data_IF_255404207317
#
_entry.id   IF_255404207317
#
_cell.length_a   1.000
_cell.length_b   1.000
_cell.length_c   1.000
_cell.angle_alpha   90.00
_cell.angle_beta   90.00
_cell.angle_gamma   90.00
#
_symmetry.space_group_name_H-M   'P 1'
#
loop_
_entity.id
_entity.type
_entity.pdbx_description
1 polymer ?
#
# COMPACT_ATOMS: atom_id res chain seq x y z
N UNK A 1 -17.83 21.25 -25.56
CA UNK A 1 -17.53 19.44 -25.47
C UNK A 1 -16.57 18.81 -25.19
N UNK A 2 -15.94 18.86 -24.69
CA UNK A 2 -14.13 18.32 -24.95
C UNK A 2 -14.37 16.84 -24.63
N UNK A 3 -14.49 15.76 -25.09
CA UNK A 3 -14.12 14.45 -24.72
C UNK A 3 -13.01 14.65 -24.24
N UNK A 4 -11.92 14.77 -22.85
CA UNK A 4 -10.67 14.15 -22.95
C UNK A 4 -10.10 13.08 -22.76
N UNK A 5 -9.72 12.21 -24.38
CA UNK A 5 -9.59 10.98 -24.24
C UNK A 5 -8.46 10.49 -22.93
N UNK A 6 -9.19 9.22 -21.94
CA UNK A 6 -8.45 8.50 -21.57
C UNK A 6 -7.16 7.97 -22.47
N UNK A 7 -6.24 9.17 -22.23
CA UNK A 7 -5.00 8.46 -22.20
C UNK A 7 -4.09 7.23 -21.83
N UNK A 8 -4.81 6.52 -22.69
CA UNK A 8 -4.35 4.74 -22.16
C UNK A 8 -2.75 4.72 -22.36
N UNK A 9 -2.25 5.77 -21.49
CA UNK A 9 -0.49 5.88 -21.16
C UNK A 9 -0.26 5.75 -19.97
N UNK A 10 -0.45 5.26 -18.98
CA UNK A 10 0.37 4.90 -17.97
C UNK A 10 0.15 3.39 -17.00
N UNK A 11 -0.31 2.37 -17.75
CA UNK A 11 -0.57 1.08 -16.68
C UNK A 11 1.05 0.80 -16.20
N UNK A 12 1.50 1.88 -15.69
CA UNK A 12 2.58 1.04 -14.42
C UNK A 12 2.34 -0.23 -13.87
N UNK A 13 2.47 -1.68 -14.15
CA UNK A 13 2.76 -1.98 -13.53
C UNK A 13 2.31 -1.75 -11.78
N UNK A 14 1.02 -1.71 -11.12
CA UNK A 14 1.34 -1.13 -10.17
C UNK A 14 2.33 -1.62 -9.09
N UNK A 15 2.16 -3.37 -8.70
CA UNK A 15 3.16 -3.70 -7.94
C UNK A 15 4.82 -3.04 -8.44
N UNK A 16 5.17 -2.79 -9.64
CA UNK A 16 6.69 -2.54 -9.42
C UNK A 16 7.41 -1.86 -9.06
N UNK A 17 6.95 -0.49 -8.38
CA UNK A 17 7.67 0.04 -7.50
C UNK A 17 7.78 -0.78 -6.26
N UNK A 18 6.78 -1.42 -5.59
CA UNK A 18 6.35 -2.29 -4.36
C UNK A 18 7.42 -3.38 -4.48
N UNK A 19 7.61 -4.16 -5.85
CA UNK A 19 8.57 -5.83 -6.15
C UNK A 19 9.63 -5.26 -5.80
N UNK A 20 10.29 -3.72 -6.35
CA UNK A 20 11.76 -2.78 -6.50
C UNK A 20 11.86 -2.46 -4.90
N UNK A 21 11.19 -2.28 -4.37
CA UNK A 21 11.55 -1.94 -2.54
C UNK A 21 11.98 -3.55 -1.61
N UNK A 22 12.62 -4.38 -2.72
CA UNK A 22 12.76 -5.49 -2.05
C UNK A 22 14.39 -5.43 -1.40
N UNK A 23 15.16 -5.76 -0.06
CA UNK A 23 16.10 -5.75 1.25
C UNK A 23 15.76 -4.96 2.08
N UNK A 24 15.00 -5.19 2.94
CA UNK A 24 14.75 -4.31 3.86
C UNK A 24 15.84 -4.52 4.94
N UNK A 25 16.44 -4.17 6.28
CA UNK A 25 16.92 -4.56 7.03
C UNK A 25 16.25 -5.05 8.30
N UNK A 26 16.60 -6.41 9.10
CA UNK A 26 15.89 -6.96 10.13
C UNK A 26 15.91 -5.67 11.28
N UNK A 27 15.17 -5.34 12.13
CA UNK A 27 15.49 -4.82 13.10
C UNK A 27 15.89 -5.83 14.42
N UNK A 28 17.09 -4.94 15.14
CA UNK A 28 17.65 -5.71 17.13
C UNK A 28 16.60 -5.92 17.87
N UNK A 29 15.90 -4.53 17.54
CA UNK A 29 15.25 -4.73 18.67
C UNK A 29 14.09 -4.08 18.76
N UNK A 30 12.81 -4.54 19.74
CA UNK A 30 11.32 -3.68 19.38
C UNK A 30 11.39 -2.21 18.94
N UNK A 31 10.31 -2.26 18.66
CA UNK A 31 9.83 -0.26 18.05
C UNK A 31 9.46 -0.28 19.14
N UNK A 32 9.48 1.19 19.39
CA UNK A 32 9.27 1.95 20.79
C UNK A 32 7.66 1.28 21.04
N UNK A 33 6.98 1.46 22.52
CA UNK A 33 5.72 1.12 22.81
C UNK A 33 4.97 2.19 22.35
N UNK A 34 3.14 2.45 22.39
CA UNK A 34 2.41 3.04 22.44
C UNK A 34 1.92 3.87 21.13
N UNK A 35 2.93 3.57 20.06
CA UNK A 35 3.07 3.82 18.21
C UNK A 35 1.57 3.92 17.67
N UNK A 36 1.01 2.24 18.02
CA UNK A 36 0.41 1.79 17.65
C UNK A 36 -1.28 1.60 17.71
N UNK A 37 -2.29 2.34 17.61
CA UNK A 37 -3.30 2.35 18.16
C UNK A 37 -4.03 0.51 18.21
N UNK A 38 -4.79 -0.06 18.91
CA UNK A 38 -5.96 -1.31 19.20
C UNK A 38 -6.78 -0.63 17.88
N UNK A 39 -6.94 -1.24 16.78
CA UNK A 39 -7.81 -0.84 15.92
C UNK A 39 -8.94 -1.08 16.16
N UNK A 40 -9.41 -2.29 16.53
CA UNK A 40 -10.40 -2.97 16.45
C UNK A 40 -11.63 -2.05 17.43
N UNK A 41 -10.45 -0.94 18.79
CA UNK A 41 -11.36 0.07 19.91
C UNK A 41 -10.68 1.23 19.59
N UNK A 42 -9.99 1.00 18.43
CA UNK A 42 -9.49 2.58 18.28
C UNK A 42 -11.02 3.97 17.52
N UNK A 43 -10.81 5.22 17.98
CA UNK A 43 -11.91 6.09 17.42
C UNK A 43 -11.45 6.39 16.10
N UNK A 44 -12.12 6.47 15.19
CA UNK A 44 -11.68 7.32 14.07
C UNK A 44 -10.78 8.21 14.22
N UNK A 45 -11.19 9.39 15.22
CA UNK A 45 -10.08 10.33 15.50
C UNK A 45 -8.76 10.06 15.21
N UNK A 46 -8.47 8.57 16.26
CA UNK A 46 -7.09 8.14 16.42
C UNK A 46 -6.79 7.91 15.59
N UNK A 47 -7.48 7.23 14.54
CA UNK A 47 -7.13 6.43 13.19
C UNK A 47 -6.44 7.67 11.93
N UNK A 48 -7.38 8.68 12.42
CA UNK A 48 -6.93 10.19 11.82
C UNK A 48 -5.51 10.01 11.81
N UNK A 49 -5.38 10.83 13.24
CA UNK A 49 -4.41 11.05 13.65
C UNK A 49 -3.35 10.34 13.83
N UNK A 50 -3.47 9.03 13.36
CA UNK A 50 -2.24 8.04 13.80
C UNK A 50 -1.83 7.94 12.45
N UNK A 51 -2.41 8.34 11.53
CA UNK A 51 -2.13 8.52 9.53
C UNK A 51 -1.59 9.69 9.34
N UNK A 52 -2.13 10.67 9.84
CA UNK A 52 -1.61 11.57 9.77
C UNK A 52 -0.02 12.10 10.49
N UNK A 53 -0.12 11.52 11.41
CA UNK A 53 1.33 10.82 11.91
C UNK A 53 2.29 10.76 11.19
N UNK A 54 1.81 9.85 10.40
CA UNK A 54 2.99 9.09 9.25
C UNK A 54 3.01 9.80 7.83
N UNK A 55 2.28 11.19 7.73
CA UNK A 55 1.89 11.77 6.59
C UNK A 55 1.18 11.08 5.94
N UNK A 56 0.04 10.32 6.15
CA UNK A 56 -1.17 10.02 5.50
C UNK A 56 -2.17 10.08 5.48
N UNK A 57 -3.24 10.74 5.06
CA UNK A 57 -4.26 11.43 5.22
C UNK A 57 -5.57 10.63 5.25
N UNK A 58 -7.01 11.32 5.19
CA UNK A 58 -8.20 10.68 5.08
C UNK A 58 -8.10 9.02 4.32
N UNK A 59 -7.94 9.38 2.79
CA UNK A 59 -7.74 9.04 1.43
C UNK A 59 -7.10 7.31 2.06
N UNK A 60 -6.24 7.80 2.41
CA UNK A 60 -5.09 6.40 2.45
C UNK A 60 -5.62 5.25 4.03
N UNK A 61 -6.52 6.17 4.92
CA UNK A 61 -7.14 5.39 6.10
C UNK A 61 -8.53 4.70 5.51
N UNK A 62 -8.96 5.24 4.38
CA UNK A 62 -9.94 4.32 3.78
C UNK A 62 -10.16 3.48 2.43
N UNK A 63 -8.70 3.51 2.15
CA UNK A 63 -8.28 2.70 0.65
C UNK A 63 -7.68 0.99 2.06
N UNK A 64 -7.35 1.72 3.13
CA UNK A 64 -6.92 0.09 3.73
C UNK A 64 -7.68 0.18 4.49
N UNK A 65 -8.96 -0.41 4.51
CA UNK A 65 -10.04 -0.37 5.48
C UNK A 65 -9.47 -2.12 5.66
N UNK A 66 -9.34 -2.92 4.74
CA UNK A 66 -8.97 -4.63 4.73
C UNK A 66 -7.98 -4.43 5.99
N UNK A 67 -7.32 -3.50 5.92
CA UNK A 67 -6.16 -3.92 6.98
C UNK A 67 -5.85 -3.39 8.46
N UNK A 68 -7.63 -2.72 9.17
CA UNK A 68 -7.86 -2.71 10.37
C UNK A 68 -8.58 -3.44 10.89
N UNK A 69 -9.10 -4.66 10.19
CA UNK A 69 -10.00 -5.02 11.41
C UNK A 69 -10.48 -6.50 10.45
N UNK A 70 -10.71 -7.52 10.11
CA UNK A 70 -10.80 -8.95 9.64
C UNK A 70 -12.17 -8.50 8.81
N UNK A 71 -13.80 -7.57 9.33
CA UNK A 71 -14.40 -7.70 8.88
C UNK A 71 -14.29 -5.78 7.89
N UNK A 72 -14.14 -6.23 6.39
CA UNK A 72 -13.94 -4.68 5.81
C UNK A 72 -15.37 -3.78 5.73
N UNK A 73 -16.10 -4.78 5.63
CA UNK A 73 -17.56 -3.56 5.56
C UNK A 73 -17.98 -3.18 6.91
N UNK A 74 -17.88 -4.00 7.94
CA UNK A 74 -18.01 -3.23 8.98
C UNK A 74 -17.21 -2.20 9.77
N UNK A 75 -16.10 -1.93 9.26
CA UNK A 75 -14.88 -1.08 9.26
C UNK A 75 -15.18 0.22 8.61
N UNK A 76 -15.77 -0.01 7.12
CA UNK A 76 -16.02 0.87 6.14
C UNK A 76 -17.37 1.71 6.87
N UNK A 77 -18.43 0.73 7.27
CA UNK A 77 -19.87 1.72 8.19
C UNK A 77 -18.92 2.47 9.09
N UNK A 78 -17.76 2.30 10.03
CA UNK A 78 -17.52 3.30 11.01
C UNK A 78 -17.23 4.13 10.51
N UNK A 79 -15.81 3.92 9.50
CA UNK A 79 -15.33 4.98 8.80
C UNK A 79 -16.28 6.03 8.07
N UNK A 80 -17.62 5.75 7.62
CA UNK A 80 -18.46 6.71 6.73
C UNK A 80 -19.36 7.56 7.65
N UNK A 81 -18.90 7.12 9.09
CA UNK A 81 -19.67 8.59 9.94
C UNK A 81 -18.49 9.46 10.18
N UNK A 82 -17.61 9.30 9.24
CA UNK A 82 -16.96 10.89 9.79
C UNK A 82 -16.75 11.72 8.17
N UNK A 83 -17.17 12.83 8.21
CA UNK A 83 -17.37 13.70 7.03
C UNK A 83 -16.07 13.69 5.74
N UNK A 84 -15.15 13.44 6.70
CA UNK A 84 -13.43 13.86 5.79
C UNK A 84 -13.45 12.18 4.85
N UNK A 85 -13.77 11.21 5.74
CA UNK A 85 -13.41 9.88 5.00
C UNK A 85 -14.33 9.45 4.30
N UNK A 86 -15.80 9.37 4.66
CA UNK A 86 -17.10 9.57 3.76
C UNK A 86 -16.48 9.52 2.37
N UNK A 87 -16.37 10.42 1.51
CA UNK A 87 -16.26 10.53 0.18
C UNK A 87 -15.37 9.62 -0.35
N UNK A 88 -14.13 9.08 0.43
CA UNK A 88 -13.16 8.22 -0.35
C UNK A 88 -13.68 6.77 0.02
N UNK A 89 -14.56 6.35 1.18
CA UNK A 89 -15.53 5.06 1.36
C UNK A 89 -15.93 5.29 0.65
N UNK A 90 -16.80 5.86 -0.08
CA UNK A 90 -17.88 6.08 -0.93
C UNK A 90 -16.86 6.04 -2.62
N UNK A 91 -15.96 6.26 -2.60
CA UNK A 91 -15.53 6.14 -3.63
C UNK A 91 -14.91 4.69 -3.96
N UNK A 92 -14.00 4.27 -3.18
CA UNK A 92 -13.59 2.71 -3.18
C UNK A 92 -14.88 1.71 -3.28
N UNK A 93 -16.00 1.50 -2.80
CA UNK A 93 -17.16 1.22 -2.33
C UNK A 93 -17.90 0.99 -4.14
N UNK A 94 -18.08 2.36 -4.72
CA UNK A 94 -18.16 2.20 -5.66
C UNK A 94 -17.31 1.51 -6.96
N UNK A 95 -16.22 1.40 -7.11
CA UNK A 95 -14.75 0.74 -7.40
C UNK A 95 -14.98 -1.04 -7.45
N UNK A 96 -14.96 -0.76 -6.21
CA UNK A 96 -15.22 -2.68 -6.46
C UNK A 96 -16.44 -2.99 -6.33
N UNK A 97 -17.56 -2.27 -6.92
CA UNK A 97 -19.11 -2.93 -7.82
C UNK A 97 -18.35 -3.03 -8.76
N UNK A 98 -17.36 -2.77 -9.33
CA UNK A 98 -17.16 -2.96 -11.23
C UNK A 98 -16.46 -3.67 -11.01
N UNK A 99 -16.49 -4.62 -12.47
CA UNK A 99 -15.88 -5.85 -12.54
C UNK A 99 -14.42 -5.43 -12.25
N UNK A 100 -13.67 -4.92 -12.99
CA UNK A 100 -12.30 -4.33 -12.86
C UNK A 100 -11.56 -3.95 -11.28
N UNK A 101 -12.83 -3.51 -10.70
CA UNK A 101 -12.17 -2.57 -9.22
C UNK A 101 -11.03 -1.60 -9.61
N UNK A 102 -10.58 -1.23 -10.08
CA UNK A 102 -9.03 -0.15 -10.90
C UNK A 102 -8.48 0.20 -9.98
N UNK A 103 -9.66 1.65 -9.63
CA UNK A 103 -9.08 2.66 -8.44
C UNK A 103 -8.80 2.12 -6.90
N UNK A 104 -9.52 1.08 -6.61
CA UNK A 104 -8.97 0.34 -5.35
C UNK A 104 -8.13 -0.23 -5.30
N UNK A 105 -8.08 -1.20 -6.38
CA UNK A 105 -6.90 -1.46 -6.36
C UNK A 105 -5.14 -1.32 -6.80
N UNK A 106 -5.22 -0.01 -7.62
CA UNK A 106 -4.30 0.85 -7.80
C UNK A 106 -4.10 1.85 -6.57
N UNK A 107 -4.58 2.56 -5.75
CA UNK A 107 -4.44 3.21 -4.59
C UNK A 107 -4.42 2.60 -3.13
N UNK A 108 -4.62 1.57 -3.23
CA UNK A 108 -4.01 0.29 -2.33
C UNK A 108 -2.56 -0.23 -2.37
N UNK A 109 -2.43 -0.08 -3.48
CA UNK A 109 -0.99 -0.68 -3.70
C UNK A 109 -0.08 0.38 -3.62
N UNK A 110 -0.07 1.75 -4.56
CA UNK A 110 0.25 2.97 -3.70
C UNK A 110 0.34 3.54 -2.21
N UNK A 111 -0.57 3.51 -1.57
CA UNK A 111 -0.30 3.05 -0.52
C UNK A 111 0.47 2.38 0.39
N UNK A 112 -0.08 1.01 0.02
CA UNK A 112 0.80 -0.17 0.67
C UNK A 112 2.45 0.01 0.76
N UNK A 113 2.58 0.55 -0.61
CA UNK A 113 4.16 0.41 -1.12
C UNK A 113 4.96 1.43 -0.70
N UNK A 114 3.93 2.70 -0.35
CA UNK A 114 4.82 3.77 0.75
C UNK A 114 4.75 3.50 2.36
N UNK A 115 3.80 2.61 2.56
CA UNK A 115 3.99 2.71 4.34
C UNK A 115 4.80 1.16 4.67
N UNK A 116 5.08 0.48 3.16
CA UNK A 116 6.16 -0.92 3.02
C UNK A 116 7.70 -0.27 3.61
N UNK A 117 7.93 1.06 3.13
CA UNK A 117 9.65 1.32 2.97
C UNK A 117 9.66 2.51 3.92
N UNK A 118 8.56 2.70 5.18
CA UNK A 118 8.58 3.78 6.09
C UNK A 118 9.98 3.67 6.75
N UNK A 119 10.52 4.24 6.91
CA UNK A 119 11.59 4.86 7.64
C UNK A 119 12.75 3.68 6.86
N UNK A 120 13.10 2.67 6.11
CA UNK A 120 14.01 1.85 5.65
C UNK A 120 14.71 2.46 3.95
N UNK A 121 15.88 2.12 4.62
CA UNK A 121 16.86 2.32 3.14
C UNK A 121 17.04 0.63 2.98
N UNK A 122 17.03 0.81 1.13
CA UNK A 122 16.64 -0.58 0.87
C UNK A 122 18.10 -0.67 0.27
N UNK A 123 18.30 -2.29 0.37
CA UNK A 123 19.35 -2.58 -0.24
C UNK A 123 18.92 -3.10 -1.81
N UNK A 124 19.17 -2.70 -2.05
CA UNK A 124 19.01 -2.90 -3.65
C UNK A 124 19.67 -4.35 -4.83
N UNK A 125 20.75 -4.11 -3.71
CA UNK A 125 21.91 -5.80 -4.15
C UNK A 125 21.62 -7.06 -3.07
N UNK A 126 20.85 -7.17 -1.84
CA UNK A 126 20.09 -7.83 -1.15
C UNK A 126 19.83 -8.78 -1.91
N UNK A 127 20.15 -10.33 -1.51
CA UNK A 127 19.55 -11.36 -1.98
C UNK A 127 20.74 -11.63 -3.55
N UNK A 128 21.40 -10.97 -3.92
CA UNK A 128 22.17 -11.50 -4.86
C UNK A 128 23.14 -12.57 -4.92
N UNK A 129 23.78 -13.41 -5.86
CA UNK A 129 25.03 -14.18 -5.54
C UNK A 129 25.63 -13.82 -6.51
N UNK A 130 27.05 -14.71 -6.54
CA UNK A 130 28.00 -14.14 -8.04
C UNK A 130 27.40 -15.78 -9.00
N UNK A 131 27.40 -14.76 -10.54
CA UNK A 131 26.92 -15.04 -11.84
C UNK A 131 27.96 -16.38 -12.06
N UNK A 132 27.33 -17.45 -12.11
CA UNK A 132 28.08 -18.75 -12.30
C UNK A 132 28.54 -18.33 -13.76
N UNK A 133 30.01 -18.03 -14.24
CA UNK A 133 30.28 -18.13 -15.59
C UNK A 133 30.25 -19.67 -16.01
N UNK A 134 29.60 -20.11 -17.16
CA UNK A 134 30.17 -21.19 -17.98
C UNK A 134 30.88 -20.51 -19.03
N UNK A 135 32.37 -21.57 -18.87
CA UNK A 135 33.39 -21.46 -19.73
C UNK A 135 33.26 -22.22 -20.73
N UNK A 136 32.35 -21.78 -21.78
CA UNK A 136 31.90 -22.17 -23.29
C UNK A 136 33.31 -23.12 -23.43
N UNK A 137 34.06 -22.50 -23.49
CA UNK A 137 35.51 -23.56 -24.03
C UNK A 137 35.63 -24.55 -23.82
N UNK A 138 34.93 -25.28 -22.62
CA UNK A 138 35.23 -26.26 -21.71
C UNK A 138 33.21 -27.00 -22.22
N UNK A 139 32.75 -26.99 -22.98
CA UNK A 139 31.82 -27.41 -23.29
C UNK A 139 32.09 -28.31 -24.31
N UNK A 140 32.33 -29.78 -24.43
CA UNK A 140 32.63 -30.24 -25.89
C UNK A 140 31.68 -30.38 -26.17
N UNK A 141 31.01 -29.40 -27.75
CA UNK A 141 30.65 -29.82 -28.79
C UNK A 141 30.65 -31.15 -29.13
#
# INVERSE_FOLDING_TARGET
MKRKGTCCTLLMVPWGLFDKQFGRSDAEAPDPEGRVPQWDKASIQEMKDKFSSIGFGPRQLAVMSAFLGPDQKATEALLATDRDVLPWVEKYQRSRETVSQTDYEVDLITTLTKLSSLGQKINYEAYTYPVRKVDLSKLKL
#
